data_IF_298876848227
#
_entry.id   IF_298876848227
#
_cell.length_a   1.000
_cell.length_b   1.000
_cell.length_c   1.000
_cell.angle_alpha   90.00
_cell.angle_beta   90.00
_cell.angle_gamma   90.00
#
_symmetry.space_group_name_H-M   'P 1'
#
loop_
_entity.id
_entity.type
_entity.pdbx_description
1 polymer ?
#
# COMPACT_ATOMS: atom_id res chain seq x y z
N UNK A 1 -0.97 -22.00 12.27
CA UNK A 1 -2.24 -22.47 11.48
C UNK A 1 -2.06 -22.65 10.18
N UNK A 2 -2.05 -23.11 9.36
CA UNK A 2 -1.88 -23.68 7.81
C UNK A 2 -3.12 -22.89 7.06
N UNK A 3 -2.66 -21.93 6.64
CA UNK A 3 -4.05 -21.13 6.10
C UNK A 3 -4.00 -22.31 4.69
N UNK A 4 -5.50 -21.95 3.82
CA UNK A 4 -5.90 -22.04 2.71
C UNK A 4 -6.70 -21.32 2.05
N UNK A 5 -6.48 -21.38 0.34
CA UNK A 5 -7.65 -20.64 -0.05
C UNK A 5 -8.11 -21.30 -1.53
N UNK A 6 -9.36 -21.11 -1.65
CA UNK A 6 -9.81 -22.15 -2.48
C UNK A 6 -9.52 -23.25 -2.42
N UNK A 7 -9.34 -23.97 -1.71
CA UNK A 7 -8.67 -25.53 -1.34
C UNK A 7 -7.00 -25.61 -1.46
N UNK A 8 -6.45 -24.97 -1.62
CA UNK A 8 -5.10 -24.60 -1.70
C UNK A 8 -4.61 -24.22 -0.22
N UNK A 9 -3.41 -25.24 -0.04
CA UNK A 9 -2.51 -24.33 0.82
C UNK A 9 -1.83 -22.92 0.42
N UNK A 10 -1.76 -21.88 1.37
CA UNK A 10 -1.41 -20.42 1.34
C UNK A 10 0.73 -20.94 1.97
N UNK A 11 1.37 -21.56 1.08
CA UNK A 11 2.58 -21.58 1.46
C UNK A 11 3.39 -21.02 0.30
N UNK A 12 4.61 -20.30 0.62
CA UNK A 12 5.81 -20.38 -0.36
C UNK A 12 6.78 -19.97 0.10
N UNK A 13 8.07 -20.09 0.33
CA UNK A 13 9.22 -20.27 0.83
C UNK A 13 9.14 -18.79 0.35
N UNK A 14 10.37 -17.40 1.32
CA UNK A 14 10.68 -16.34 0.86
C UNK A 14 11.78 -16.69 0.09
N UNK A 15 12.10 -16.25 -1.04
CA UNK A 15 13.99 -16.27 -1.63
C UNK A 15 14.19 -14.73 -1.83
N UNK A 16 13.71 -13.84 -1.55
CA UNK A 16 14.39 -12.26 -1.45
C UNK A 16 14.61 -11.66 -0.85
N UNK A 17 14.80 -11.51 0.42
CA UNK A 17 14.88 -10.38 1.60
C UNK A 17 15.39 -9.02 1.08
N UNK A 18 16.06 -8.73 0.20
CA UNK A 18 16.83 -7.39 -0.32
C UNK A 18 15.28 -6.21 -0.77
N UNK A 19 15.25 -5.30 0.48
CA UNK A 19 14.26 -4.66 0.05
C UNK A 19 12.54 -5.02 0.09
N UNK A 20 12.45 -6.44 0.14
CA UNK A 20 10.97 -6.88 0.51
C UNK A 20 11.10 -8.36 0.37
N UNK A 21 10.36 -9.29 1.14
CA UNK A 21 10.12 -10.40 1.12
C UNK A 21 9.05 -11.21 0.14
N UNK A 22 9.66 -11.88 -0.82
CA UNK A 22 9.24 -12.32 -2.09
C UNK A 22 9.75 -13.84 -2.26
N UNK A 23 9.07 -14.50 -2.97
CA UNK A 23 8.77 -16.22 -3.43
C UNK A 23 9.91 -16.23 -4.67
N UNK A 24 10.24 -14.96 -5.39
CA UNK A 24 10.58 -15.09 -6.55
C UNK A 24 11.84 -13.67 -6.69
N UNK A 25 13.12 -13.87 -7.48
CA UNK A 25 13.79 -13.11 -7.61
C UNK A 25 13.16 -11.68 -8.41
N UNK A 26 13.80 -10.55 -8.09
CA UNK A 26 13.05 -9.40 -9.37
C UNK A 26 13.78 -10.25 -11.07
N UNK A 27 14.74 -10.63 -11.36
CA UNK A 27 15.12 -10.89 -12.35
C UNK A 27 14.00 -11.56 -12.71
N UNK A 28 13.62 -12.99 -12.13
CA UNK A 28 12.90 -13.79 -12.12
C UNK A 28 11.16 -13.37 -12.33
N UNK A 29 10.52 -12.80 -11.56
CA UNK A 29 9.28 -11.98 -11.78
C UNK A 29 9.67 -11.28 -12.68
N UNK A 30 10.14 -9.97 -13.09
CA UNK A 30 10.56 -9.48 -14.53
C UNK A 30 10.28 -10.45 -15.85
N UNK A 31 11.41 -11.66 -15.82
CA UNK A 31 11.03 -12.32 -17.10
C UNK A 31 9.97 -13.33 -17.04
N UNK A 32 9.77 -13.37 -16.02
CA UNK A 32 7.81 -13.99 -16.07
C UNK A 32 6.79 -12.72 -16.12
N UNK A 33 6.82 -11.43 -15.94
CA UNK A 33 5.18 -10.97 -16.65
C UNK A 33 6.04 -9.41 -17.24
N UNK A 34 6.88 -9.10 -17.63
CA UNK A 34 7.39 -8.43 -18.29
C UNK A 34 6.80 -8.75 -20.19
N UNK A 35 6.56 -10.02 -20.59
CA UNK A 35 5.79 -10.18 -21.66
C UNK A 35 4.60 -9.77 -21.51
N UNK A 36 4.10 -9.65 -21.29
CA UNK A 36 2.41 -9.60 -20.71
C UNK A 36 2.01 -7.84 -20.54
N UNK A 37 3.15 -7.28 -20.52
CA UNK A 37 2.67 -5.63 -21.30
C UNK A 37 2.23 -5.18 -22.13
N UNK A 38 1.82 -5.78 -22.85
CA UNK A 38 0.68 -5.31 -24.25
C UNK A 38 -0.48 -5.96 -24.31
N UNK A 39 0.00 -7.29 -23.36
CA UNK A 39 -1.77 -7.71 -23.40
C UNK A 39 -2.28 -7.12 -22.27
N UNK A 40 -1.48 -6.16 -21.35
CA UNK A 40 -2.47 -5.43 -20.31
C UNK A 40 -2.40 -4.16 -20.74
N UNK A 41 -2.10 -3.28 -22.01
CA UNK A 41 -2.31 -2.47 -22.66
C UNK A 41 -0.91 -1.30 -22.23
N UNK A 42 0.07 -1.56 -21.68
CA UNK A 42 0.92 -1.08 -21.50
C UNK A 42 2.01 -0.53 -22.47
N UNK A 43 1.69 0.78 -22.81
CA UNK A 43 2.53 1.07 -23.60
C UNK A 43 3.62 1.51 -23.67
N UNK A 44 4.38 2.00 -22.34
CA UNK A 44 6.03 1.95 -22.21
C UNK A 44 6.19 2.22 -20.63
N UNK A 45 7.13 1.36 -20.45
CA UNK A 45 7.62 1.55 -18.81
C UNK A 45 9.23 2.65 -18.86
N UNK A 46 8.69 3.99 -18.51
CA UNK A 46 9.79 4.83 -18.17
C UNK A 46 10.30 5.01 -16.86
N UNK A 47 11.83 5.32 -17.11
CA UNK A 47 12.22 5.95 -15.32
C UNK A 47 11.94 7.21 -15.62
N UNK A 48 11.66 7.60 -14.21
CA UNK A 48 11.25 8.75 -14.41
C UNK A 48 12.74 9.66 -13.11
N UNK A 49 13.33 8.61 -12.30
CA UNK A 49 14.41 9.02 -11.12
C UNK A 49 15.24 10.65 -11.92
N UNK A 50 15.66 10.84 -13.07
CA UNK A 50 16.04 11.70 -13.46
C UNK A 50 15.50 12.72 -13.67
N UNK A 51 14.42 13.13 -13.03
CA UNK A 51 13.58 14.19 -12.96
C UNK A 51 13.66 14.73 -11.63
N UNK A 52 14.36 13.97 -10.24
CA UNK A 52 14.62 14.42 -9.41
C UNK A 52 15.68 14.59 -8.95
N UNK A 53 16.21 15.06 -7.91
CA UNK A 53 17.64 15.11 -7.91
C UNK A 53 18.51 14.21 -6.05
N UNK A 54 17.00 13.22 -5.69
CA UNK A 54 17.30 12.27 -4.82
C UNK A 54 17.99 11.13 -5.52
N UNK A 55 17.81 10.74 -6.50
CA UNK A 55 18.25 9.66 -7.34
C UNK A 55 17.68 8.45 -6.80
N UNK A 56 16.43 8.28 -5.88
CA UNK A 56 16.30 6.98 -5.73
C UNK A 56 15.55 6.44 -6.78
N UNK A 57 15.22 5.13 -7.28
CA UNK A 57 14.55 4.77 -8.52
C UNK A 57 13.21 4.99 -8.41
N UNK A 58 12.44 5.62 -9.40
CA UNK A 58 11.39 5.68 -9.82
C UNK A 58 10.95 5.33 -11.27
N UNK A 59 9.88 4.52 -11.84
CA UNK A 59 9.44 4.18 -12.66
C UNK A 59 8.14 4.41 -12.84
N UNK A 60 7.35 4.68 -14.17
CA UNK A 60 6.10 4.99 -14.53
C UNK A 60 5.63 3.80 -15.67
N UNK A 61 4.84 2.99 -15.29
CA UNK A 61 3.91 2.28 -16.43
C UNK A 61 2.71 2.80 -17.11
N UNK A 62 2.62 2.93 -18.05
CA UNK A 62 1.74 4.25 -18.90
C UNK A 62 0.43 3.17 -19.53
N UNK A 63 -0.57 2.80 -19.08
CA UNK A 63 -1.66 2.45 -19.97
C UNK A 63 -3.11 3.28 -20.22
N UNK A 64 -2.10 4.27 -21.42
CA UNK A 64 -3.63 4.92 -21.93
C UNK A 64 -5.09 4.54 -21.82
N UNK A 65 -5.37 3.39 -21.65
CA UNK A 65 -6.65 3.28 -22.11
C UNK A 65 -7.24 2.63 -19.98
N UNK A 66 -6.54 2.72 -19.51
CA UNK A 66 -6.89 2.78 -18.05
C UNK A 66 -8.41 3.18 -17.71
N UNK A 67 -9.04 2.06 -16.60
CA UNK A 67 -9.86 2.40 -16.10
C UNK A 67 -9.85 3.13 -14.70
N UNK A 68 -9.55 2.96 -14.21
CA UNK A 68 -8.64 3.87 -13.16
C UNK A 68 -8.01 4.93 -13.29
N UNK A 69 -6.45 5.07 -13.43
CA UNK A 69 -5.34 5.83 -13.86
C UNK A 69 -4.88 5.54 -15.35
N UNK A 70 -4.03 6.15 -15.69
CA UNK A 70 -3.61 6.12 -16.81
C UNK A 70 -1.70 5.53 -16.86
N UNK A 71 -1.06 6.00 -15.13
CA UNK A 71 -0.13 5.95 -15.23
C UNK A 71 -0.02 5.32 -14.05
N UNK A 72 0.34 4.49 -13.47
CA UNK A 72 1.12 3.37 -12.12
C UNK A 72 2.38 3.74 -11.93
N UNK A 73 2.60 3.83 -11.00
CA UNK A 73 4.49 4.22 -10.63
C UNK A 73 4.97 3.26 -9.95
N UNK A 74 6.49 3.00 -9.70
CA UNK A 74 7.13 1.57 -9.20
C UNK A 74 8.28 2.39 -8.45
N UNK A 75 8.57 2.05 -7.25
CA UNK A 75 9.61 2.05 -7.10
C UNK A 75 10.72 1.53 -5.79
N UNK A 76 11.58 1.22 -5.68
CA UNK A 76 12.70 0.29 -4.74
C UNK A 76 14.04 1.09 -4.84
N UNK A 77 14.78 0.41 -4.15
CA UNK A 77 16.43 0.77 -3.89
C UNK A 77 17.16 0.73 -5.20
N UNK A 78 16.42 -0.13 -5.75
CA UNK A 78 17.27 -0.42 -7.43
C UNK A 78 16.82 -0.26 -8.65
N UNK A 79 16.96 0.52 -9.66
CA UNK A 79 16.49 0.23 -10.68
C UNK A 79 15.19 -0.72 -11.09
N UNK A 80 15.91 -2.11 -11.20
CA UNK A 80 15.41 -3.32 -11.03
C UNK A 80 14.06 -3.44 -10.72
N UNK A 81 14.18 -3.32 -9.05
CA UNK A 81 13.11 -3.47 -8.23
C UNK A 81 11.83 -2.14 -8.79
N UNK A 82 12.46 -0.84 -8.40
CA UNK A 82 11.31 0.07 -9.13
C UNK A 82 10.54 -0.62 -10.32
N UNK A 83 11.32 -0.85 -11.42
CA UNK A 83 11.20 -1.35 -12.98
C UNK A 83 9.84 -2.58 -12.52
N UNK A 84 10.11 -3.12 -11.75
CA UNK A 84 9.49 -4.30 -11.62
C UNK A 84 8.08 -4.02 -10.60
N UNK A 85 8.07 -2.87 -9.65
CA UNK A 85 7.10 -2.55 -9.42
C UNK A 85 6.23 -1.73 -9.75
N UNK A 86 6.69 -0.75 -10.76
CA UNK A 86 5.76 -0.25 -11.95
C UNK A 86 4.49 -1.11 -13.07
N UNK A 87 5.69 -2.25 -13.09
CA UNK A 87 4.95 -3.32 -13.77
C UNK A 87 4.04 -3.77 -13.10
N UNK A 88 4.13 -4.22 -12.13
CA UNK A 88 3.30 -5.90 -11.00
C UNK A 88 2.04 -4.19 -10.53
N UNK A 89 2.32 -3.66 -10.20
CA UNK A 89 1.01 -2.34 -9.73
C UNK A 89 0.14 -2.47 -11.35
N UNK A 90 1.16 -2.42 -12.51
CA UNK A 90 -0.09 -1.82 -13.69
C UNK A 90 -0.80 -2.87 -14.01
N UNK A 91 -0.43 -4.57 -14.20
CA UNK A 91 -1.21 -5.84 -14.20
C UNK A 91 -1.76 -5.94 -13.18
N UNK A 92 -1.96 -5.39 -11.54
CA UNK A 92 -2.60 -5.68 -10.50
C UNK A 92 -4.17 -4.53 -10.86
N UNK A 93 -3.72 -3.37 -11.24
CA UNK A 93 -4.70 -2.71 -11.77
C UNK A 93 -4.92 -3.20 -12.95
N UNK A 94 -4.93 -3.58 -13.90
CA UNK A 94 -5.62 -4.15 -14.95
C UNK A 94 -6.48 -5.21 -14.83
N UNK A 95 -5.65 -6.10 -13.53
CA UNK A 95 -6.94 -7.51 -13.43
C UNK A 95 -7.96 -6.67 -12.40
N UNK A 96 -7.75 -5.78 -11.92
CA UNK A 96 -8.91 -5.24 -11.14
C UNK A 96 -9.94 -4.10 -11.60
N UNK A 97 -9.58 -3.67 -12.99
CA UNK A 97 -10.57 -3.08 -13.85
C UNK A 97 -11.42 -3.80 -14.85
N UNK A 98 -10.78 -5.23 -15.05
CA UNK A 98 -11.12 -6.05 -15.88
C UNK A 98 -11.76 -7.05 -15.25
N UNK A 99 -12.54 -7.45 -13.98
CA UNK A 99 -13.42 -8.28 -12.93
C UNK A 99 -14.04 -9.03 -13.73
N UNK A 100 -13.23 -10.85 -14.06
CA UNK A 100 -14.50 -11.76 -14.41
C UNK A 100 -15.15 -12.55 -13.35
N UNK A 101 -15.36 -11.93 -12.34
CA UNK A 101 -16.15 -12.47 -11.56
C UNK A 101 -17.69 -12.36 -11.72
N UNK A 102 -18.38 -13.64 -10.95
CA UNK A 102 -20.02 -13.63 -11.51
C UNK A 102 -20.56 -12.47 -10.93
N UNK A 103 -20.89 -12.10 -10.99
CA UNK A 103 -22.24 -11.01 -10.52
C UNK A 103 -23.19 -11.40 -10.09
N UNK A 104 -23.17 -11.29 -8.56
CA UNK A 104 -24.60 -11.33 -7.69
C UNK A 104 -25.15 -10.47 -7.82
N UNK A 105 -26.43 -10.01 -8.11
CA UNK A 105 -27.70 -8.87 -7.38
C UNK A 105 -28.52 -9.48 -6.63
N UNK A 106 -28.64 -8.52 -5.38
CA UNK A 106 -29.52 -8.51 -4.45
C UNK A 106 -29.25 -7.50 -3.49
N UNK A 107 -30.15 -7.20 -2.63
CA UNK A 107 -30.29 -6.23 -1.58
C UNK A 107 -29.26 -6.61 -0.37
N UNK A 108 -28.57 -5.98 0.49
CA UNK A 108 -28.11 -6.52 1.67
C UNK A 108 -28.60 -7.74 2.62
N UNK A 109 -30.67 -7.27 2.89
CA UNK A 109 -31.17 -7.78 3.41
C UNK A 109 -31.39 -9.03 3.37
N UNK A 110 -31.91 -9.26 1.87
CA UNK A 110 -32.15 -10.42 1.20
C UNK A 110 -30.74 -11.74 1.06
N UNK A 111 -29.91 -10.71 0.84
CA UNK A 111 -28.20 -12.23 0.65
C UNK A 111 -28.63 -12.32 2.04
N UNK A 112 -28.18 -11.92 3.10
CA UNK A 112 -27.99 -12.25 4.24
C UNK A 112 -28.51 -13.06 5.05
N UNK A 113 -30.06 -13.20 4.66
CA UNK A 113 -30.66 -15.10 5.19
C UNK A 113 -30.27 -16.04 4.34
N UNK A 114 -29.35 -15.98 3.19
CA UNK A 114 -29.21 -17.02 2.63
C UNK A 114 -27.61 -17.49 2.41
N UNK A 115 -26.80 -16.75 2.65
CA UNK A 115 -24.89 -16.46 2.74
C UNK A 115 -24.61 -15.44 3.28
N UNK A 116 -23.22 -15.44 3.21
CA UNK A 116 -22.16 -15.02 4.52
C UNK A 116 -22.02 -13.75 3.70
N UNK A 117 -22.59 -12.38 4.12
CA UNK A 117 -22.48 -11.35 3.78
C UNK A 117 -21.13 -10.68 4.57
N UNK A 118 -20.10 -9.88 4.09
CA UNK A 118 -19.48 -9.21 4.74
C UNK A 118 -20.25 -7.44 5.43
N UNK A 119 -19.40 -7.55 6.66
CA UNK A 119 -20.52 -6.19 7.32
C UNK A 119 -20.34 -4.69 6.77
N UNK A 120 -21.21 -5.07 5.89
CA UNK A 120 -20.94 -3.88 5.02
C UNK A 120 -21.28 -1.91 5.90
N UNK A 121 -21.57 -1.88 7.25
CA UNK A 121 -21.52 -0.90 7.88
C UNK A 121 -20.07 -0.35 8.19
N UNK A 122 -19.06 -1.63 8.25
CA UNK A 122 -17.62 -1.35 8.83
C UNK A 122 -16.82 -1.36 7.51
N UNK A 123 -17.57 -0.84 6.10
CA UNK A 123 -16.68 -0.72 4.86
C UNK A 123 -16.74 0.59 4.79
N UNK A 124 -15.62 1.37 3.99
CA UNK A 124 -15.25 2.71 3.66
C UNK A 124 -16.52 2.80 2.55
N UNK A 125 -17.00 4.28 2.71
CA UNK A 125 -18.06 4.65 1.92
C UNK A 125 -18.45 5.91 2.46
N UNK A 126 -18.89 6.64 1.28
CA UNK A 126 -19.41 8.23 1.69
C UNK A 126 -20.36 8.39 2.59
N UNK A 127 -20.02 9.74 3.52
CA UNK A 127 -21.33 9.67 4.29
C UNK A 127 -22.61 9.84 4.16
N UNK A 128 -23.24 9.43 4.70
CA UNK A 128 -24.76 9.66 4.85
C UNK A 128 -25.78 8.07 4.77
N UNK A 129 -26.87 8.20 4.48
CA UNK A 129 -27.92 6.84 5.05
C UNK A 129 -27.30 5.59 3.95
N UNK A 130 -27.22 4.54 4.48
CA UNK A 130 -27.06 3.05 3.85
C UNK A 130 -28.51 2.71 3.72
N UNK A 131 -28.99 2.51 2.22
CA UNK A 131 -30.12 2.02 2.12
C UNK A 131 -29.62 -0.11 1.93
N UNK A 132 -30.08 -0.47 2.96
CA UNK A 132 -29.89 -2.06 3.03
C UNK A 132 -30.53 -2.82 1.92
N UNK A 133 -31.96 -1.77 1.79
CA UNK A 133 -32.55 -2.80 0.77
C UNK A 133 -32.56 -2.39 -0.39
N UNK A 134 -31.84 -1.56 -0.92
CA UNK A 134 -31.43 -1.35 -2.80
C UNK A 134 -30.53 -2.10 -2.97
N UNK A 135 -31.01 -2.64 -4.55
CA UNK A 135 -30.11 -3.77 -4.93
C UNK A 135 -28.51 -3.27 -5.63
N UNK A 136 -27.55 -4.34 -4.58
CA UNK A 136 -26.15 -3.86 -5.09
C UNK A 136 -26.16 -4.76 -6.33
N UNK A 137 -24.25 -4.99 -6.36
CA UNK A 137 -23.63 -5.99 -7.24
C UNK A 137 -22.78 -6.73 -6.15
N UNK A 138 -22.77 -7.62 -6.26
CA UNK A 138 -21.59 -8.25 -5.16
C UNK A 138 -21.12 -9.71 -5.92
N UNK A 139 -19.71 -10.13 -5.55
CA UNK A 139 -18.59 -11.18 -5.95
C UNK A 139 -18.41 -11.74 -4.92
N UNK A 140 -18.53 -13.08 -4.78
CA UNK A 140 -17.82 -13.45 -4.05
C UNK A 140 -16.12 -13.79 -3.25
N UNK A 141 -15.90 -13.32 -2.17
CA UNK A 141 -14.29 -13.09 -2.16
C UNK A 141 -14.30 -14.71 -0.55
N UNK A 142 -13.33 -14.81 -0.31
CA UNK A 142 -12.90 -15.69 0.95
C UNK A 142 -12.66 -15.32 1.96
N UNK A 143 -13.21 -15.90 3.12
CA UNK A 143 -12.32 -15.53 4.65
C UNK A 143 -11.30 -16.28 5.04
N UNK A 144 -10.33 -15.54 4.84
CA UNK A 144 -9.16 -16.11 5.30
C UNK A 144 -9.65 -16.68 6.42
N UNK A 145 -8.38 -17.91 6.71
CA UNK A 145 -8.44 -19.01 7.95
C UNK A 145 -9.96 -19.66 7.87
N UNK A 146 -10.62 -19.71 7.38
CA UNK A 146 -11.95 -20.75 7.28
C UNK A 146 -12.16 -20.82 5.90
N UNK A 147 -11.73 -20.33 4.84
CA UNK A 147 -12.14 -20.67 3.40
C UNK A 147 -12.97 -20.41 2.78
N UNK A 148 -13.88 -19.84 4.08
CA UNK A 148 -15.62 -19.92 3.48
C UNK A 148 -15.93 -18.82 2.48
N UNK A 149 -16.90 -18.88 1.83
CA UNK A 149 -17.48 -17.85 0.49
C UNK A 149 -18.17 -17.17 1.50
N UNK A 150 -17.54 -15.66 0.94
CA UNK A 150 -18.00 -14.48 1.34
C UNK A 150 -19.03 -13.59 0.53
N UNK A 151 -20.00 -12.85 0.45
CA UNK A 151 -20.25 -11.85 0.05
C UNK A 151 -19.55 -10.13 -0.05
N UNK A 152 -18.79 -9.88 -0.83
CA UNK A 152 -18.38 -8.42 -0.89
C UNK A 152 -19.15 -7.68 -1.65
N UNK A 153 -19.16 -6.31 -1.64
CA UNK A 153 -19.85 -5.49 -2.29
C UNK A 153 -18.69 -5.19 -3.81
N UNK A 154 -19.28 -5.02 -4.99
CA UNK A 154 -18.31 -4.82 -6.19
C UNK A 154 -17.40 -3.71 -6.22
N UNK A 155 -18.19 -2.56 -5.49
CA UNK A 155 -17.30 -1.29 -5.54
C UNK A 155 -16.33 -1.67 -4.58
N UNK A 156 -16.30 -2.22 -3.25
CA UNK A 156 -14.93 -2.18 -2.80
C UNK A 156 -13.95 -3.42 -3.08
N UNK A 157 -14.12 -4.12 -4.27
CA UNK A 157 -13.49 -4.90 -4.86
C UNK A 157 -12.66 -3.94 -6.18
N UNK A 158 -13.61 -3.88 -7.03
CA UNK A 158 -13.46 -3.19 -8.42
C UNK A 158 -12.39 -1.53 -8.32
N UNK A 159 -11.50 -1.50 -8.96
CA UNK A 159 -11.15 -0.23 -9.81
C UNK A 159 -11.69 0.25 -11.35
N UNK A 160 -12.57 -0.47 -11.83
CA UNK A 160 -13.55 0.25 -13.05
C UNK A 160 -13.80 1.65 -12.80
N UNK A 161 -13.45 2.71 -12.55
CA UNK A 161 -13.57 4.02 -12.45
C UNK A 161 -14.79 4.81 -13.42
N UNK A 162 -14.76 3.75 -14.57
CA UNK A 162 -15.98 4.38 -15.65
C UNK A 162 -17.52 4.79 -14.92
N UNK A 163 -17.81 4.74 -14.00
CA UNK A 163 -19.14 4.03 -13.38
C UNK A 163 -19.73 5.72 -14.06
N UNK A 164 -21.23 5.65 -14.57
CA UNK A 164 -21.83 6.86 -15.00
C UNK A 164 -22.97 7.26 -13.18
N UNK A 165 -23.57 6.27 -12.20
CA UNK A 165 -23.67 6.61 -11.02
C UNK A 165 -22.98 6.75 -10.11
N UNK A 166 -22.78 7.69 -9.03
CA UNK A 166 -22.00 7.49 -7.81
C UNK A 166 -22.34 6.39 -6.99
N UNK A 167 -20.68 6.13 -6.53
CA UNK A 167 -20.94 4.65 -6.10
C UNK A 167 -21.58 4.62 -4.88
N UNK A 168 -22.14 3.52 -3.97
CA UNK A 168 -22.50 3.73 -2.66
C UNK A 168 -21.17 3.20 -1.43
N UNK A 169 -20.07 2.46 -2.22
CA UNK A 169 -19.04 2.25 -1.08
C UNK A 169 -17.69 3.07 -1.93
N UNK A 170 -16.46 3.21 -1.14
CA UNK A 170 -15.87 3.82 -1.94
C UNK A 170 -14.51 2.92 -3.05
N UNK A 171 -14.34 3.35 -3.75
CA UNK A 171 -13.45 2.31 -4.94
C UNK A 171 -12.46 3.08 -4.95
N UNK A 172 -11.19 2.21 -4.45
CA UNK A 172 -9.95 2.18 -4.08
C UNK A 172 -9.09 1.07 -4.49
N UNK A 173 -7.89 1.46 -4.51
CA UNK A 173 -6.76 0.70 -4.44
C UNK A 173 -6.81 -0.21 -2.92
N UNK A 174 -6.87 0.51 -1.76
CA UNK A 174 -6.37 -0.12 -0.91
C UNK A 174 -6.47 -2.22 -0.54
N UNK A 175 -5.60 -2.31 -0.62
CA UNK A 175 -5.74 -3.80 -0.45
C UNK A 175 -5.81 -4.42 -1.22
N UNK A 176 -5.44 -3.95 -2.48
CA UNK A 176 -5.47 -4.33 -3.82
C UNK A 176 -3.52 -4.69 -4.08
N UNK A 177 -3.02 -6.04 -4.68
CA UNK A 177 -2.59 -6.71 -4.19
C UNK A 177 -1.79 -7.54 -5.51
N UNK A 178 -0.35 -7.79 -6.03
CA UNK A 178 -0.09 -8.82 -6.81
C UNK A 178 1.14 -9.23 -6.45
N UNK A 179 1.59 -10.28 -6.61
CA UNK A 179 2.86 -11.20 -6.41
C UNK A 179 3.00 -12.79 -7.48
N UNK A 180 4.08 -13.02 -6.98
CA UNK A 180 4.83 -13.80 -7.97
C UNK A 180 3.93 -15.51 -7.54
N UNK A 181 3.21 -15.30 -6.27
CA UNK A 181 2.20 -16.21 -6.07
C UNK A 181 0.89 -16.02 -4.71
N UNK A 182 -0.44 -16.86 -5.03
CA UNK A 182 -1.11 -15.85 -4.50
C UNK A 182 -1.12 -15.31 -2.73
N UNK A 183 -0.43 -16.42 -2.03
CA UNK A 183 0.11 -15.89 -0.52
C UNK A 183 0.68 -14.53 -0.26
N UNK A 184 1.77 -14.36 -1.43
CA UNK A 184 2.70 -12.74 -1.94
C UNK A 184 1.68 -11.74 -1.62
N UNK A 185 0.69 -12.06 -2.75
CA UNK A 185 -0.29 -11.11 -2.74
C UNK A 185 -1.54 -11.13 -1.76
N UNK A 186 -1.60 -11.97 -0.93
CA UNK A 186 -2.46 -11.37 0.00
C UNK A 186 -1.97 -10.75 1.61
N UNK A 187 -0.15 -11.56 1.27
CA UNK A 187 0.43 -10.65 2.78
C UNK A 187 0.91 -9.42 1.97
N UNK A 188 0.56 -8.90 0.58
CA UNK A 188 1.21 -7.77 0.83
C UNK A 188 -0.30 -6.82 0.57
N UNK A 189 -1.25 -6.94 0.29
CA UNK A 189 -2.72 -6.81 0.52
C UNK A 189 -2.93 -6.68 1.82
N UNK A 190 -2.64 -7.37 2.59
CA UNK A 190 -3.26 -7.56 4.18
C UNK A 190 -2.26 -5.98 4.82
N UNK A 191 -0.96 -6.31 4.58
CA UNK A 191 0.40 -5.00 5.41
C UNK A 191 -0.12 -3.73 4.82
N UNK A 192 -1.02 -3.31 3.49
CA UNK A 192 -1.52 -2.17 2.99
C UNK A 192 -2.94 -1.87 3.67
N UNK A 193 -3.84 -2.50 4.06
CA UNK A 193 -4.82 -2.49 4.53
C UNK A 193 -4.23 -2.33 6.18
N UNK A 194 -3.45 -2.68 6.73
CA UNK A 194 -2.81 -2.11 7.92
C UNK A 194 -2.26 -0.79 8.13
N UNK A 195 -1.48 -0.81 6.75
CA UNK A 195 -0.56 0.64 6.86
C UNK A 195 -1.84 1.72 6.68
N UNK A 196 -2.80 1.49 5.69
CA UNK A 196 -3.82 2.58 5.66
C UNK A 196 -4.59 3.22 6.78
N UNK A 197 -4.80 1.91 7.59
CA UNK A 197 -5.60 2.15 8.95
C UNK A 197 -4.82 2.71 10.16
N UNK A 198 -3.37 2.54 10.46
CA UNK A 198 -2.16 3.01 11.00
C UNK A 198 -1.97 4.67 10.86
N UNK A 199 -2.04 5.03 9.53
CA UNK A 199 -1.76 6.35 8.85
C UNK A 199 -2.89 7.07 9.01
N UNK A 200 -3.98 6.64 9.12
CA UNK A 200 -5.53 7.58 9.10
C UNK A 200 -5.35 7.42 10.68
N UNK A 201 -5.51 6.82 11.88
CA UNK A 201 -5.19 7.09 13.13
C UNK A 201 -3.95 7.85 13.55
N UNK A 202 -2.96 8.00 12.96
CA UNK A 202 -2.13 8.56 13.31
C UNK A 202 -2.23 10.06 12.76
N UNK A 203 -2.89 10.20 11.33
CA UNK A 203 -2.85 11.49 10.97
C UNK A 203 -4.51 12.02 12.13
N UNK A 204 -5.16 11.40 12.89
CA UNK A 204 -6.14 12.13 13.55
C UNK A 204 -5.64 12.28 14.99
N UNK A 205 -4.65 11.56 15.63
CA UNK A 205 -4.36 12.02 16.61
C UNK A 205 -3.38 12.88 16.73
N UNK A 206 -2.39 12.98 15.38
CA UNK A 206 -0.99 14.17 16.03
C UNK A 206 0.04 13.85 16.18
N UNK A 207 -0.14 12.81 16.60
CA UNK A 207 1.47 12.43 17.58
C UNK A 207 2.98 12.45 16.06
N UNK A 208 3.71 13.01 17.45
CA UNK A 208 5.13 12.75 16.70
C UNK A 208 6.09 11.99 17.14
N UNK A 209 5.92 10.78 17.23
CA UNK A 209 6.80 9.76 17.28
C UNK A 209 7.48 9.36 16.64
N UNK A 210 8.91 10.07 16.53
CA UNK A 210 9.87 10.51 16.10
C UNK A 210 10.76 8.93 16.16
N UNK A 211 11.45 8.28 14.85
CA UNK A 211 12.18 7.17 14.86
C UNK A 211 13.77 8.73 15.19
N UNK A 212 14.94 7.81 15.92
CA UNK A 212 15.93 8.48 16.01
C UNK A 212 16.96 7.59 14.32
N UNK A 213 17.22 8.89 13.54
CA UNK A 213 17.64 8.37 12.33
C UNK A 213 19.20 7.55 12.86
N UNK A 214 19.88 7.84 13.53
CA UNK A 214 20.95 7.18 13.69
C UNK A 214 21.03 5.39 14.68
N UNK A 215 20.18 5.68 15.31
CA UNK A 215 19.61 4.00 15.86
C UNK A 215 19.14 3.32 14.40
N UNK A 216 19.08 3.61 13.76
CA UNK A 216 18.98 2.74 12.77
C UNK A 216 20.33 2.40 11.36
N UNK A 217 20.21 1.24 12.26
CA UNK A 217 21.62 -0.01 11.75
C UNK A 217 21.35 -0.35 10.10
N UNK A 218 19.80 -0.70 9.60
CA UNK A 218 20.20 -1.68 8.10
C UNK A 218 20.73 -1.02 7.16
N UNK A 219 21.75 -1.53 6.62
CA UNK A 219 22.38 -1.23 5.45
C UNK A 219 21.51 -0.41 4.51
N UNK A 220 20.58 -1.00 3.86
CA UNK A 220 19.63 -0.69 2.93
C UNK A 220 18.87 0.36 3.18
N UNK A 221 18.12 0.89 4.64
CA UNK A 221 17.33 2.13 4.92
C UNK A 221 19.10 3.09 5.13
N UNK A 222 19.99 2.87 5.72
CA UNK A 222 21.21 3.95 6.15
C UNK A 222 21.42 4.27 4.13
N UNK A 223 21.66 3.63 3.51
CA UNK A 223 21.92 3.93 2.09
C UNK A 223 20.88 4.54 1.68
N UNK A 224 19.82 4.88 1.54
CA UNK A 224 18.18 5.24 1.29
C UNK A 224 18.34 6.76 2.14
N UNK A 225 18.35 6.84 3.35
CA UNK A 225 18.78 8.02 4.14
C UNK A 225 20.07 9.14 3.89
N UNK A 226 20.80 8.59 3.05
CA UNK A 226 22.38 9.18 3.03
C UNK A 226 22.09 9.38 1.69
N UNK A 227 21.52 8.94 1.01
CA UNK A 227 21.01 9.53 -0.36
C UNK A 227 20.31 10.77 -0.64
N UNK A 228 19.28 10.46 0.62
CA UNK A 228 18.29 11.61 0.30
C UNK A 228 19.18 12.67 1.18
N UNK A 229 19.71 12.75 2.17
CA UNK A 229 20.15 13.68 3.09
C UNK A 229 21.68 14.28 2.38
N UNK A 230 22.90 13.74 1.01
CA UNK A 230 23.63 13.98 0.44
C UNK A 230 22.85 15.27 -0.69
N UNK A 231 21.99 14.98 -0.88
CA UNK A 231 20.77 16.10 -2.30
C UNK A 231 20.43 16.87 -1.66
N UNK A 232 20.63 17.50 -0.47
CA UNK A 232 20.18 18.62 0.43
C UNK A 232 18.47 18.17 0.95
N UNK A 233 18.16 17.62 0.93
CA UNK A 233 17.24 17.11 1.56
C UNK A 233 16.93 16.55 3.03
N UNK A 234 15.93 16.75 4.20
CA UNK A 234 15.80 16.15 4.92
C UNK A 234 14.59 15.05 5.16
N UNK A 235 14.85 14.10 6.26
CA UNK A 235 14.07 13.04 6.79
C UNK A 235 13.74 12.86 7.73
N UNK A 236 12.70 12.60 7.46
CA UNK A 236 11.68 12.48 9.00
C UNK A 236 10.87 10.98 9.04
N UNK A 237 11.23 10.17 10.13
CA UNK A 237 10.91 8.84 10.53
C UNK A 237 10.02 9.07 11.54
N UNK A 238 8.67 8.40 11.24
CA UNK A 238 7.51 8.23 12.47
C UNK A 238 7.39 6.85 12.26
N UNK A 239 7.30 5.96 14.04
CA UNK A 239 6.73 5.24 14.61
C UNK A 239 4.88 5.35 14.18
N UNK A 240 4.67 4.81 13.50
CA UNK A 240 2.71 5.24 13.71
C UNK A 240 1.74 4.49 14.13
N UNK A 241 2.59 3.07 15.37
CA UNK A 241 2.07 2.74 16.24
C UNK A 241 0.77 1.84 16.56
N UNK A 242 1.24 1.24 15.48
CA UNK A 242 0.04 0.50 14.84
C UNK A 242 -0.38 -0.21 16.22
N UNK A 243 -2.38 -0.56 16.75
CA UNK A 243 -3.21 -0.96 17.56
C UNK A 243 -2.76 -2.61 17.12
N UNK A 244 -2.85 -2.49 15.99
CA UNK A 244 -2.46 -4.37 15.73
C UNK A 244 -0.82 -5.25 15.77
N UNK A 245 -0.16 -4.46 16.60
CA UNK A 245 1.12 -4.19 16.42
C UNK A 245 1.95 -5.18 15.67
N UNK A 246 1.79 -4.24 14.37
CA UNK A 246 2.47 -4.67 13.02
C UNK A 246 3.51 -3.28 12.45
N UNK A 247 4.48 -3.40 12.36
CA UNK A 247 5.57 -2.32 12.20
C UNK A 247 4.91 -1.17 10.88
N UNK A 248 4.40 -0.14 11.22
CA UNK A 248 3.99 0.62 10.19
C UNK A 248 5.14 1.86 10.71
N UNK A 249 5.39 2.66 9.53
CA UNK A 249 6.41 3.41 9.23
C UNK A 249 5.90 4.53 8.38
N UNK A 250 6.13 5.86 8.71
CA UNK A 250 5.85 7.14 7.95
C UNK A 250 6.78 7.37 7.74
N UNK A 251 7.46 8.02 6.83
CA UNK A 251 8.51 8.92 6.40
C UNK A 251 7.98 9.96 5.66
N UNK A 252 8.94 11.06 5.43
CA UNK A 252 8.75 12.07 4.89
C UNK A 252 10.18 12.99 4.81
N UNK A 253 9.98 13.73 3.29
CA UNK A 253 11.28 13.95 2.70
C UNK A 253 10.66 15.75 2.53
N UNK A 254 11.76 16.70 2.54
CA UNK A 254 11.24 17.61 2.46
C UNK A 254 12.79 18.63 2.61
N UNK A 255 13.13 19.70 1.75
CA UNK A 255 14.16 21.01 1.59
C UNK A 255 13.92 21.74 2.81
N UNK A 256 14.77 22.56 2.90
CA UNK A 256 14.60 24.05 3.85
C UNK A 256 14.07 24.68 2.85
N UNK A 257 13.08 25.37 3.74
CA UNK A 257 12.07 26.50 2.67
C UNK A 257 12.79 27.67 3.11
N UNK A 258 13.42 27.99 3.53
CA UNK A 258 14.40 29.05 3.81
C UNK A 258 16.15 29.11 2.65
N UNK A 259 16.17 28.06 2.58
CA UNK A 259 17.36 27.98 1.35
C UNK A 259 16.78 28.64 0.27
N UNK A 260 17.68 29.42 -0.86
CA UNK A 260 17.52 29.64 -1.83
C UNK A 260 17.54 28.67 -3.00
N UNK A 261 16.04 28.09 -2.96
CA UNK A 261 15.44 27.10 -4.17
C UNK A 261 15.32 27.85 -5.76
N UNK A 262 15.71 27.00 -6.90
CA UNK A 262 15.40 27.56 -8.43
C UNK A 262 13.35 27.35 -8.47
N UNK A 263 12.96 26.36 -7.51
CA UNK A 263 11.56 26.13 -7.20
C UNK A 263 11.33 25.60 -5.82
N UNK A 264 10.07 25.91 -5.55
CA UNK A 264 9.81 25.70 -4.06
C UNK A 264 9.72 24.13 -4.72
N UNK A 265 9.93 23.14 -3.59
CA UNK A 265 9.86 21.64 -3.27
C UNK A 265 8.89 21.58 -1.99
N UNK A 266 7.60 20.71 -2.43
CA UNK A 266 7.16 20.32 -1.01
C UNK A 266 7.13 19.35 -0.05
N UNK A 267 6.47 19.36 0.97
CA UNK A 267 6.34 17.77 1.96
C UNK A 267 6.22 16.80 1.48
N UNK A 268 6.69 15.72 1.01
CA UNK A 268 6.46 14.67 0.66
C UNK A 268 6.50 13.65 1.67
N UNK A 269 5.32 12.85 1.91
CA UNK A 269 5.18 11.78 2.75
C UNK A 269 5.27 10.16 1.87
N UNK A 270 5.73 9.07 2.61
CA UNK A 270 5.28 7.97 2.48
C UNK A 270 5.25 6.92 3.60
N UNK A 271 4.65 5.52 3.30
CA UNK A 271 4.49 4.42 4.07
C UNK A 271 4.51 3.25 3.76
N UNK A 272 4.67 2.46 5.22
CA UNK A 272 5.58 1.18 4.71
C UNK A 272 4.82 0.43 5.98
N UNK A 273 4.12 -0.64 6.08
CA UNK A 273 3.87 -1.58 6.64
C UNK A 273 4.40 -2.85 6.63
N UNK A 274 5.04 -3.61 7.51
CA UNK A 274 6.06 -4.97 7.18
C UNK A 274 6.25 -5.61 8.69
N UNK A 275 6.11 -6.97 8.76
CA UNK A 275 6.29 -7.31 9.87
C UNK A 275 8.29 -7.34 10.32
N UNK A 276 8.89 -7.18 9.32
CA UNK A 276 10.17 -6.85 9.38
C UNK A 276 10.84 -5.10 9.80
N UNK A 277 10.51 -4.16 9.99
CA UNK A 277 10.35 -3.10 10.33
C UNK A 277 11.29 -2.28 9.26
N UNK A 278 12.75 -2.65 9.37
CA UNK A 278 13.56 -2.61 8.20
C UNK A 278 12.66 -2.17 6.44
N UNK A 279 12.11 -3.00 6.84
CA UNK A 279 11.41 -2.86 5.16
C UNK A 279 10.18 -1.91 5.37
N UNK A 280 9.76 -2.05 6.36
CA UNK A 280 8.62 -1.22 6.72
C UNK A 280 9.17 0.59 6.66
N UNK A 281 10.57 0.48 6.92
CA UNK A 281 11.47 2.22 6.90
C UNK A 281 11.24 1.91 5.48
N UNK A 282 12.00 1.16 4.76
CA UNK A 282 12.67 1.01 3.63
C UNK A 282 11.63 1.51 2.10
N UNK A 283 10.13 1.25 2.70
CA UNK A 283 9.04 1.31 2.07
C UNK A 283 8.43 2.92 2.07
N UNK A 284 8.95 3.16 3.41
CA UNK A 284 8.15 4.69 3.71
C UNK A 284 8.86 5.43 3.20
N UNK A 285 10.24 5.23 2.96
CA UNK A 285 11.32 6.50 2.26
C UNK A 285 11.22 5.96 0.69
N UNK A 286 11.30 5.59 0.40
CA UNK A 286 10.86 4.87 -1.16
C UNK A 286 9.38 5.00 -2.09
N UNK A 287 8.58 5.29 -0.89
CA UNK A 287 7.62 5.70 -1.37
C UNK A 287 7.33 7.08 -1.30
N UNK A 288 8.07 7.89 -0.56
CA UNK A 288 7.95 9.34 -0.07
C UNK A 288 9.14 10.30 -1.29
N UNK A 289 10.17 9.34 -1.36
CA UNK A 289 10.86 9.90 -3.01
C UNK A 289 9.98 9.38 -4.22
N UNK A 290 8.71 8.44 -4.11
CA UNK A 290 7.99 8.33 -5.37
C UNK A 290 6.97 9.64 -5.64
N UNK A 291 6.62 9.99 -4.39
CA UNK A 291 5.35 10.83 -3.90
C UNK A 291 6.01 12.40 -4.53
N UNK A 292 7.55 12.20 -4.06
CA UNK A 292 8.04 13.45 -4.84
C UNK A 292 8.22 13.61 -5.98
N UNK A 293 8.53 12.51 -6.87
CA UNK A 293 8.87 12.53 -8.71
C UNK A 293 7.86 12.66 -8.93
N UNK A 294 6.41 12.24 -8.37
CA UNK A 294 4.90 12.18 -8.78
C UNK A 294 4.58 13.55 -9.11
N UNK A 295 4.67 14.43 -8.24
CA UNK A 295 4.73 15.87 -8.24
C UNK A 295 5.63 16.92 -9.40
N UNK A 296 6.84 16.21 -9.72
CA UNK A 296 7.61 16.69 -9.99
C UNK A 296 7.63 16.29 -11.76
N UNK A 297 6.82 15.22 -12.08
CA UNK A 297 6.61 14.41 -13.41
C UNK A 297 4.86 15.21 -13.89
N UNK A 298 4.05 15.74 -12.81
CA UNK A 298 2.99 16.37 -13.76
C UNK A 298 2.54 15.29 -14.56
N UNK A 299 2.65 13.96 -14.11
CA UNK A 299 2.08 13.16 -15.00
C UNK A 299 0.84 12.31 -14.77
N UNK A 300 -0.29 12.88 -13.33
CA UNK A 300 -1.37 11.55 -12.67
C UNK A 300 -2.35 12.18 -13.30
N UNK A 301 -3.74 11.71 -13.48
CA UNK A 301 -4.60 11.99 -13.51
C UNK A 301 -5.65 12.73 -12.77
N UNK A 302 -5.23 12.50 -11.32
CA UNK A 302 -5.74 12.87 -10.20
C UNK A 302 -5.00 13.67 -9.36
N UNK A 303 -4.07 14.33 -10.06
CA UNK A 303 -3.59 15.65 -9.06
C UNK A 303 -4.40 16.60 -9.70
N UNK A 304 -4.79 17.53 -9.18
CA UNK A 304 -5.80 18.60 -9.31
C UNK A 304 -4.69 19.66 -9.46
N UNK A 305 -4.47 20.92 -9.78
CA UNK A 305 -3.80 22.31 -9.22
C UNK A 305 -4.16 22.71 -7.78
N UNK A 306 -4.97 22.34 -7.13
CA UNK A 306 -5.19 22.66 -5.39
C UNK A 306 -4.25 21.86 -4.99
N UNK A 307 -3.73 20.57 -5.06
CA UNK A 307 -2.82 19.96 -4.82
C UNK A 307 -1.41 20.58 -4.78
N UNK A 308 -1.05 20.92 -5.99
CA UNK A 308 0.05 21.47 -6.21
C UNK A 308 0.64 22.73 -5.66
N UNK A 309 -0.81 23.47 -5.44
CA UNK A 309 -0.65 24.80 -4.60
C UNK A 309 -0.55 24.80 -3.49
N UNK A 310 -1.15 23.44 -2.18
CA UNK A 310 -0.90 22.82 -1.05
C UNK A 310 0.23 22.45 -0.81
N UNK A 311 1.06 21.74 -1.77
CA UNK A 311 1.90 21.19 -1.65
C UNK A 311 3.57 21.89 -1.44
N UNK A 312 2.93 23.13 -1.86
CA UNK A 312 4.23 24.52 -2.05
C UNK A 312 3.55 25.58 -1.34
N UNK A 313 3.05 25.60 -0.66
CA UNK A 313 2.60 26.39 0.17
C UNK A 313 3.47 27.09 0.74
N UNK A 314 4.19 28.28 1.17
CA UNK A 314 5.38 28.55 1.43
C UNK A 314 4.91 28.94 3.23
N UNK A 315 3.70 28.89 3.57
CA UNK A 315 3.53 29.40 5.29
C UNK A 315 3.59 27.87 5.59
N UNK A 316 2.56 27.26 5.20
CA UNK A 316 3.06 25.65 4.89
C UNK A 316 4.04 24.81 6.03
N UNK A 317 4.87 25.50 4.79
CA UNK A 317 6.13 24.35 4.71
C UNK A 317 7.12 25.08 5.58
N UNK A 318 7.40 26.60 5.78
CA UNK A 318 7.90 27.44 6.84
C UNK A 318 7.53 26.44 8.42
N UNK A 319 6.07 26.65 8.74
CA UNK A 319 5.70 26.01 9.70
C UNK A 319 5.93 24.60 10.31
N UNK A 320 5.61 23.46 8.93
CA UNK A 320 6.28 22.31 9.13
C UNK A 320 7.85 22.25 9.60
N UNK A 321 8.74 22.96 8.48
CA UNK A 321 10.15 22.80 8.65
C UNK A 321 10.17 23.32 10.50
N UNK A 322 9.94 24.37 10.66
CA UNK A 322 10.03 24.82 12.52
C UNK A 322 10.11 23.50 12.59
N UNK A 323 8.47 23.25 13.24
CA UNK A 323 7.97 22.12 13.96
C UNK A 323 9.27 20.63 13.84
N UNK A 324 9.17 20.14 12.79
CA UNK A 324 9.94 18.91 12.74
C UNK A 324 11.20 19.05 12.61
N UNK A 325 12.07 20.65 12.97
CA UNK A 325 13.54 20.70 12.83
C UNK A 325 13.68 20.73 14.10
N UNK A 326 12.75 20.71 15.21
CA UNK A 326 12.88 20.84 16.36
C UNK A 326 12.56 19.39 17.04
N UNK A 327 13.88 19.25 18.33
CA UNK A 327 13.67 18.02 18.68
C UNK A 327 12.31 17.23 19.01
N UNK A 328 11.88 15.88 18.79
CA UNK A 328 11.09 15.03 19.11
C UNK A 328 10.47 15.21 20.95
N UNK A 329 9.08 15.24 21.20
CA UNK A 329 8.81 14.95 22.28
C UNK A 329 8.47 13.82 22.47
N UNK A 330 8.59 12.45 21.60
CA UNK A 330 8.66 11.61 21.62
C UNK A 330 9.71 10.90 20.92
N UNK A 331 10.42 10.89 21.28
CA UNK A 331 11.78 9.95 20.25
C UNK A 331 12.12 8.60 20.59
N UNK A 332 12.15 8.00 19.82
CA UNK A 332 12.01 6.13 19.20
C UNK A 332 13.18 5.68 19.04
N UNK A 333 14.01 5.02 19.58
CA UNK A 333 15.01 4.01 19.09
C UNK A 333 14.54 3.15 18.31
N UNK A 334 15.32 2.23 16.88
CA UNK A 334 15.00 1.22 16.23
C UNK A 334 14.73 0.76 16.68
N UNK A 335 15.48 0.17 17.53
CA UNK A 335 15.48 -1.12 18.55
C UNK A 335 14.64 -1.24 19.84
N UNK A 336 14.21 0.01 19.86
CA UNK A 336 12.98 -0.19 20.69
C UNK A 336 11.45 0.00 20.23
N UNK A 337 11.21 -0.45 19.02
CA UNK A 337 10.49 -0.48 18.36
C UNK A 337 9.92 -2.10 18.83
N UNK A 338 8.55 -2.06 19.37
CA UNK A 338 7.93 -3.71 18.92
C UNK A 338 8.12 -4.82 18.83
N UNK A 339 8.34 -4.74 17.20
CA UNK A 339 9.13 -5.85 16.46
C UNK A 339 10.30 -5.94 16.43
N UNK A 340 10.97 -5.09 16.60
CA UNK A 340 12.72 -5.15 16.80
C UNK A 340 13.00 -5.89 18.45
N UNK A 341 12.21 -5.60 19.30
CA UNK A 341 13.04 -6.34 20.63
C UNK A 341 12.06 -7.54 20.18
N UNK A 342 11.14 -7.99 19.60
CA UNK A 342 10.16 -9.34 19.29
C UNK A 342 11.37 -10.16 18.22
N UNK A 343 11.94 -9.72 17.35
CA UNK A 343 12.99 -10.35 16.30
C UNK A 343 13.76 -10.54 17.33
N UNK A 344 14.70 -9.42 18.48
CA UNK A 344 15.60 -9.58 18.69
C UNK A 344 15.59 -10.63 20.02
N UNK A 345 14.66 -11.37 20.41
CA UNK A 345 13.92 -12.22 21.26
C UNK A 345 13.27 -13.48 20.87
N UNK A 346 13.57 -13.61 19.43
CA UNK A 346 12.55 -14.66 18.38
C UNK A 346 13.88 -15.15 17.41
N UNK A 347 14.49 -16.44 17.93
CA UNK A 347 15.28 -17.07 17.38
C UNK A 347 14.66 -17.54 15.66
N UNK A 348 13.53 -17.58 15.65
CA UNK A 348 12.56 -17.83 15.04
C UNK A 348 12.08 -16.66 13.98
N UNK A 349 13.20 -16.95 13.08
CA UNK A 349 12.69 -15.64 11.70
C UNK A 349 11.32 -16.74 10.95
N UNK A 350 10.27 -16.30 10.34
CA UNK A 350 9.75 -16.81 9.82
C UNK A 350 10.04 -17.79 8.91
N UNK A 351 9.49 -18.58 8.57
CA UNK A 351 9.89 -20.05 7.79
C UNK A 351 9.49 -19.83 6.18
N UNK A 352 8.83 -18.97 6.12
CA UNK A 352 8.27 -18.60 4.91
C UNK A 352 7.12 -17.59 4.78
N UNK A 353 6.24 -17.04 3.66
CA UNK A 353 4.91 -16.10 3.26
C UNK A 353 4.03 -16.23 4.12
N UNK A 354 3.64 -18.18 4.23
CA UNK A 354 2.71 -18.73 5.12
C UNK A 354 2.72 -18.42 6.77
N UNK A 355 3.97 -18.22 6.95
CA UNK A 355 3.70 -18.08 8.63
C UNK A 355 3.76 -16.46 8.61
N UNK A 356 3.71 -16.20 7.80
CA UNK A 356 4.04 -14.59 7.97
C UNK A 356 2.39 -14.04 7.53
N UNK A 357 1.86 -14.63 7.13
CA UNK A 357 0.26 -14.51 6.81
C UNK A 357 -0.57 -14.98 7.77
N UNK A 358 0.07 -16.17 8.76
CA UNK A 358 -0.58 -16.63 9.87
C UNK A 358 -0.60 -15.72 11.12
N UNK A 359 0.75 -14.80 11.01
CA UNK A 359 1.39 -13.79 12.38
C UNK A 359 0.20 -13.00 11.79
N UNK A 360 0.09 -12.19 10.51
CA UNK A 360 -0.92 -10.79 10.29
C UNK A 360 -2.60 -11.21 10.67
N UNK A 361 -2.78 -12.12 10.20
CA UNK A 361 -4.39 -12.68 10.15
C UNK A 361 -4.74 -13.30 11.78
N UNK A 362 -3.54 -13.30 12.66
CA UNK A 362 -3.88 -13.38 13.93
C UNK A 362 -3.70 -12.47 14.47
N UNK A 363 -3.20 -11.27 14.12
CA UNK A 363 -3.04 -9.64 14.76
C UNK A 363 -4.00 -9.23 14.43
N UNK A 364 -5.01 -8.83 13.27
CA UNK A 364 -5.84 -8.56 12.73
C UNK A 364 -7.27 -8.49 13.40
N UNK A 365 -7.31 -10.34 13.78
CA UNK A 365 -8.04 -10.82 14.49
C UNK A 365 -8.33 -10.27 15.72
N UNK A 366 -6.99 -10.30 16.68
CA UNK A 366 -6.84 -10.35 17.97
C UNK A 366 -7.26 -8.34 18.21
N UNK A 367 -7.05 -7.60 17.11
CA UNK A 367 -7.52 -6.24 17.23
C UNK A 367 -8.77 -6.15 16.53
N UNK A 368 -9.71 -7.08 17.04
CA UNK A 368 -11.41 -6.95 16.70
C UNK A 368 -11.59 -7.19 15.33
N UNK A 369 -10.86 -7.44 14.58
CA UNK A 369 -11.45 -7.60 13.07
C UNK A 369 -12.04 -8.91 12.44
N UNK A 370 -12.90 -9.29 12.76
CA UNK A 370 -12.87 -11.38 12.70
C UNK A 370 -12.96 -11.50 11.41
N UNK A 371 -13.38 -10.34 10.24
CA UNK A 371 -13.71 -10.74 8.92
C UNK A 371 -12.26 -10.22 8.14
N UNK A 372 -11.67 -11.36 7.61
CA UNK A 372 -10.33 -10.64 6.72
C UNK A 372 -10.41 -11.73 5.58
N UNK A 373 -10.86 -11.06 4.54
CA UNK A 373 -11.53 -11.40 3.46
C UNK A 373 -10.43 -11.31 2.09
N UNK A 374 -10.37 -12.36 0.93
CA UNK A 374 -9.48 -11.80 -0.03
C UNK A 374 -10.56 -12.52 -0.92
N UNK A 375 -10.17 -11.68 -1.96
CA UNK A 375 -11.16 -11.46 -3.25
C UNK A 375 -9.83 -12.18 -4.59
N UNK A 376 -9.83 -13.16 -5.08
CA UNK A 376 -8.92 -13.29 -6.08
C UNK A 376 -9.48 -12.55 -7.37
N UNK A 377 -8.40 -12.27 -7.95
CA UNK A 377 -8.60 -10.87 -9.43
C UNK A 377 -8.04 -11.36 -10.46
N UNK A 378 -7.01 -12.64 -10.22
CA UNK A 378 -6.20 -13.35 -11.74
C UNK A 378 -6.66 -13.26 -12.62
N UNK A 379 -6.44 -12.21 -13.56
CA UNK A 379 -7.13 -12.27 -14.85
C UNK A 379 -6.65 -13.69 -15.91
N UNK A 380 -7.73 -14.63 -16.04
CA UNK A 380 -7.43 -15.18 -17.09
C UNK A 380 -6.05 -15.33 -18.04
N UNK A 381 -6.24 -14.33 -18.99
CA UNK A 381 -5.36 -13.38 -19.86
C UNK A 381 -3.89 -13.42 -19.54
N UNK A 382 -3.98 -13.07 -18.47
CA UNK A 382 -2.60 -12.23 -17.43
C UNK A 382 -1.90 -13.20 -16.91
N UNK A 383 -3.00 -14.05 -16.07
CA UNK A 383 -2.23 -15.67 -15.09
C UNK A 383 -1.16 -14.52 -13.53
N UNK A 384 -1.15 -13.87 -13.71
CA UNK A 384 -1.01 -13.06 -12.54
C UNK A 384 -1.53 -13.17 -11.68
N UNK A 385 -1.20 -13.13 -10.37
CA UNK A 385 -1.62 -13.53 -8.43
C UNK A 385 -2.40 -12.29 -8.54
N UNK A 386 -3.18 -12.04 -8.60
CA UNK A 386 -3.71 -10.36 -7.97
C UNK A 386 -5.23 -10.77 -7.08
N UNK A 387 -5.06 -10.09 -6.06
CA UNK A 387 -6.02 -10.31 -5.13
C UNK A 387 -6.61 -9.08 -4.23
N UNK A 388 -8.20 -8.90 -4.10
CA UNK A 388 -8.55 -7.19 -2.95
C UNK A 388 -7.88 -8.39 -1.87
N UNK A 389 -7.59 -7.85 -1.11
CA UNK A 389 -8.02 -7.92 0.63
C UNK A 389 -9.09 -6.86 1.54
N UNK A 390 -9.97 -7.40 2.14
CA UNK A 390 -10.96 -6.24 2.37
C UNK A 390 -10.98 -6.62 4.25
N UNK A 391 -10.70 -6.06 4.81
CA UNK A 391 -11.06 -6.06 5.85
C UNK A 391 -11.83 -5.05 6.98
N UNK A 392 -13.47 -5.07 6.85
CA UNK A 392 -14.37 -4.36 8.07
C UNK A 392 -13.72 -3.42 9.00
N UNK A 393 -13.66 -2.30 9.07
CA UNK A 393 -13.33 -1.68 10.02
C UNK A 393 -11.99 -1.15 10.45
N UNK A 394 -10.76 -1.69 9.55
CA UNK A 394 -9.76 -1.09 8.94
C UNK A 394 -9.99 0.33 8.46
N UNK A 395 -9.83 1.61 8.39
CA UNK A 395 -9.53 2.80 7.91
C UNK A 395 -9.26 2.87 6.50
N UNK A 396 -9.59 3.60 5.69
CA UNK A 396 -9.05 3.67 4.10
C UNK A 396 -9.21 5.43 4.40
N UNK A 397 -10.10 6.20 5.26
CA UNK A 397 -9.79 7.51 5.08
C UNK A 397 -8.71 8.47 5.38
N UNK A 398 -7.85 8.09 4.62
CA UNK A 398 -6.86 9.71 4.46
C UNK A 398 -6.96 10.28 3.00
N UNK A 399 -7.94 9.76 1.88
CA UNK A 399 -8.11 10.74 1.11
C UNK A 399 -9.25 11.79 1.39
N UNK A 400 -10.30 11.35 2.46
CA UNK A 400 -11.19 12.35 2.48
C UNK A 400 -10.93 13.23 3.74
N UNK A 401 -9.91 13.31 4.00
CA UNK A 401 -9.10 14.56 4.75
C UNK A 401 -8.69 15.91 3.89
N UNK A 402 -9.77 16.23 3.31
CA UNK A 402 -9.10 17.47 2.65
C UNK A 402 -7.74 18.21 2.85
#
# INVERSE_FOLDING_TARGET
MQLTFAGHALEAPTRLLDGTHRAASLAGTWQRFARLQRTAGITRIAELTGLDTIGIPVFAAIRPMGRSLSTQQGKGATPLAAKVSALMESLETYSAEHLQLPIVRGSYRALAKRRRVVNVRRLARPRGRLDLDAPWRWVTGRELGTDEPILVPLEAVTLDCTFRTPPVFDISSNGLASGNVLVEAIVHGLCEVIERDAEAAWRRAGGDRRIVLDSITDPTCRALIERITRAGARVFVWDLASALGVPVIGAAIMEDPNEPAWRTLGFYQGFGAHLAPEVAIARALTEAAQTRVTYIAGARDDFFPFDYERATDPELLADLWERLTAPSDEPVAFDDLPAARSAARSTARSAGLGDDLAILVERVRAGGHPQIIAVDLTHPALGVPVVKVVVPGLATDVEAMG
#
